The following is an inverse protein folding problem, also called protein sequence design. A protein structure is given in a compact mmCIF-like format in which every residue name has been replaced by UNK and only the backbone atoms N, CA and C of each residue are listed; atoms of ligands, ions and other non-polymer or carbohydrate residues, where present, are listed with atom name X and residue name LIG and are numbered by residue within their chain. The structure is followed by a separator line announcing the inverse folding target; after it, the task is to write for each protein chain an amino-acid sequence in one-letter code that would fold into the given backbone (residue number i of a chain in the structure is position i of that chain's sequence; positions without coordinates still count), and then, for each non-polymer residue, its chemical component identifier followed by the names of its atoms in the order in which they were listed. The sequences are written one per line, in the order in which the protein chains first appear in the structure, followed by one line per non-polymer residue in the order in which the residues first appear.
data_IF_391178449954
#
_entry.id   IF_391178449954
#
_cell.length_a   1.000
_cell.length_b   1.000
_cell.length_c   1.000
_cell.angle_alpha   90.00
_cell.angle_beta   90.00
_cell.angle_gamma   90.00
#
_symmetry.space_group_name_H-M   'P 1'
#
loop_
_entity.id
_entity.type
_entity.pdbx_description
1 polymer ?
#
# COMPACT_ATOMS: atom_id res chain seq x y z
N UNK A 1 -73.15 26.99 -14.40
CA UNK A 1 -72.76 25.24 -14.20
C UNK A 1 -71.93 25.42 -15.03
N UNK A 2 -70.86 25.79 -15.58
CA UNK A 2 -69.84 26.13 -16.81
C UNK A 2 -68.72 25.26 -16.52
N UNK A 3 -69.30 23.54 -17.81
CA UNK A 3 -68.69 22.81 -18.48
C UNK A 3 -67.41 23.32 -19.35
N UNK A 4 -66.24 23.45 -18.64
CA UNK A 4 -65.29 23.78 -19.80
C UNK A 4 -65.32 22.59 -20.44
N UNK A 5 -65.17 22.01 -21.92
CA UNK A 5 -64.74 21.51 -23.06
C UNK A 5 -63.17 21.65 -23.11
N UNK A 6 -63.01 20.59 -23.00
CA UNK A 6 -61.51 20.37 -23.16
C UNK A 6 -61.46 20.33 -24.94
N UNK A 7 -60.57 21.08 -25.64
CA UNK A 7 -60.51 20.63 -27.01
C UNK A 7 -59.31 19.41 -27.10
N UNK A 8 -59.34 19.20 -28.59
CA UNK A 8 -58.73 18.20 -28.90
C UNK A 8 -57.13 19.09 -29.09
N UNK A 9 -57.39 20.10 -29.30
CA UNK A 9 -55.44 20.73 -29.24
C UNK A 9 -55.26 20.61 -27.40
N UNK A 10 -55.61 20.82 -26.70
CA UNK A 10 -55.65 20.63 -25.35
C UNK A 10 -54.92 19.49 -25.10
N UNK A 11 -55.47 18.41 -24.89
CA UNK A 11 -54.86 17.31 -25.14
C UNK A 11 -53.62 17.00 -26.18
N UNK A 12 -53.75 17.18 -27.15
CA UNK A 12 -52.39 17.44 -27.89
C UNK A 12 -51.32 18.13 -27.56
N UNK A 13 -51.66 19.30 -26.77
CA UNK A 13 -50.66 20.45 -26.07
C UNK A 13 -50.12 19.55 -25.10
N UNK A 14 -51.43 18.90 -24.45
CA UNK A 14 -50.63 18.15 -22.76
C UNK A 14 -49.57 17.03 -23.16
N UNK A 15 -50.23 15.83 -23.94
CA UNK A 15 -49.60 15.18 -24.27
C UNK A 15 -47.97 14.99 -25.31
N UNK A 16 -47.76 16.36 -25.66
CA UNK A 16 -46.55 17.06 -26.37
C UNK A 16 -45.81 17.17 -25.12
N UNK A 17 -45.83 18.19 -24.25
CA UNK A 17 -45.41 18.71 -23.00
C UNK A 17 -45.10 17.66 -21.90
N UNK A 18 -45.40 16.38 -21.72
CA UNK A 18 -45.07 15.25 -21.33
C UNK A 18 -44.20 14.33 -21.76
N UNK A 19 -44.28 14.48 -22.72
CA UNK A 19 -43.02 13.49 -23.90
C UNK A 19 -41.80 14.45 -23.51
N UNK A 20 -41.91 15.55 -23.34
CA UNK A 20 -40.83 16.61 -23.26
C UNK A 20 -40.62 16.28 -21.71
N UNK A 21 -40.91 16.14 -21.05
CA UNK A 21 -40.93 16.19 -19.62
C UNK A 21 -40.02 15.02 -19.11
N UNK A 22 -40.79 13.83 -19.92
CA UNK A 22 -40.43 12.80 -19.69
C UNK A 22 -38.89 12.60 -20.23
N UNK A 23 -38.66 13.37 -21.55
CA UNK A 23 -37.21 13.40 -22.06
C UNK A 23 -36.09 13.99 -21.20
N UNK A 24 -36.51 15.15 -20.54
CA UNK A 24 -35.62 15.71 -19.76
C UNK A 24 -35.18 15.05 -18.64
N UNK A 25 -36.33 14.74 -17.87
CA UNK A 25 -36.01 13.96 -16.95
C UNK A 25 -34.99 12.45 -17.10
N UNK A 26 -35.41 11.80 -18.11
CA UNK A 26 -34.61 10.50 -18.56
C UNK A 26 -33.34 11.24 -18.89
N UNK A 27 -32.89 12.59 -19.50
CA UNK A 27 -31.19 12.62 -19.60
C UNK A 27 -30.51 13.19 -18.36
N UNK A 28 -31.92 14.00 -17.10
CA UNK A 28 -31.28 14.29 -16.23
C UNK A 28 -30.50 13.45 -15.07
N UNK A 29 -31.63 11.86 -15.09
CA UNK A 29 -31.49 10.43 -14.43
C UNK A 29 -29.84 9.66 -14.95
N UNK A 30 -30.32 10.16 -16.13
CA UNK A 30 -28.99 9.91 -17.65
C UNK A 30 -27.68 9.91 -16.81
N UNK A 31 -27.49 11.72 -16.53
CA UNK A 31 -26.39 12.23 -16.22
C UNK A 31 -25.71 11.89 -14.65
N UNK A 32 -26.78 11.86 -13.72
CA UNK A 32 -26.62 11.73 -12.83
C UNK A 32 -26.49 10.01 -12.13
N UNK A 33 -26.91 8.99 -13.23
CA UNK A 33 -26.27 7.59 -12.79
C UNK A 33 -24.94 7.73 -13.46
N UNK A 34 -24.61 8.03 -14.73
CA UNK A 34 -23.68 8.61 -15.35
C UNK A 34 -21.85 9.13 -14.50
N UNK A 35 -22.37 9.75 -13.78
CA UNK A 35 -22.19 10.76 -12.64
C UNK A 35 -21.68 10.25 -11.48
N UNK A 36 -22.64 9.40 -10.92
CA UNK A 36 -22.50 8.68 -9.89
C UNK A 36 -21.76 7.21 -9.83
N UNK A 37 -21.89 6.59 -10.73
CA UNK A 37 -20.77 5.34 -11.56
C UNK A 37 -19.51 5.79 -11.82
N UNK A 38 -19.06 6.94 -12.32
CA UNK A 38 -18.14 7.80 -12.38
C UNK A 38 -16.86 7.51 -11.32
N UNK A 39 -18.03 8.49 -10.02
CA UNK A 39 -17.53 8.76 -9.07
C UNK A 39 -17.57 7.74 -8.20
N UNK A 40 -18.35 6.46 -7.72
CA UNK A 40 -18.06 5.05 -7.19
C UNK A 40 -16.94 4.62 -7.89
N UNK A 41 -16.56 4.90 -9.51
CA UNK A 41 -15.67 3.97 -9.94
C UNK A 41 -14.20 3.91 -8.95
N UNK A 42 -13.70 5.19 -8.83
CA UNK A 42 -12.46 5.47 -8.15
C UNK A 42 -12.81 4.93 -6.27
N UNK A 43 -13.73 5.64 -5.79
CA UNK A 43 -13.76 4.77 -4.81
C UNK A 43 -13.91 2.94 -4.63
N UNK A 44 -14.14 2.59 -5.39
CA UNK A 44 -14.46 1.24 -5.44
C UNK A 44 -13.21 0.45 -6.02
N UNK A 45 -12.63 1.50 -6.69
CA UNK A 45 -11.02 0.69 -6.84
C UNK A 45 -10.18 1.15 -5.98
N UNK A 46 -10.30 1.70 -5.13
CA UNK A 46 -9.22 2.14 -3.44
C UNK A 46 -9.63 1.33 -2.48
N UNK A 47 -10.78 0.75 -2.22
CA UNK A 47 -11.79 -0.33 -1.27
C UNK A 47 -11.49 -2.19 -1.52
N UNK A 48 -11.31 -2.21 -2.63
CA UNK A 48 -11.27 -4.05 -3.38
C UNK A 48 -9.67 -4.08 -3.38
N UNK A 49 -9.32 -4.23 -2.19
CA UNK A 49 -7.94 -4.37 -1.61
C UNK A 49 -7.87 -6.05 -1.36
N UNK A 50 -7.49 -6.68 -2.31
CA UNK A 50 -6.76 -7.96 -2.15
C UNK A 50 -6.24 -7.97 -0.97
N UNK A 51 -6.36 -8.61 -0.04
CA UNK A 51 -5.55 -8.98 1.42
C UNK A 51 -4.89 -10.21 0.74
N UNK A 52 -3.46 -10.16 1.74
CA UNK A 52 -2.72 -11.77 1.51
C UNK A 52 -2.57 -11.94 3.05
N UNK A 53 -2.73 -11.57 3.88
CA UNK A 53 -3.01 -11.92 5.54
C UNK A 53 -2.56 -11.03 6.29
N UNK A 54 -2.22 -11.32 7.97
CA UNK A 54 -2.30 -10.34 8.88
C UNK A 54 -0.70 -11.17 9.00
N UNK A 55 0.27 -9.39 9.08
CA UNK A 55 1.75 -9.83 9.92
C UNK A 55 1.55 -9.91 11.61
N UNK A 56 1.91 -11.28 11.82
CA UNK A 56 2.25 -11.92 13.04
C UNK A 56 2.45 -10.93 14.01
N UNK A 57 2.67 -11.28 15.46
CA UNK A 57 2.71 -10.73 16.68
C UNK A 57 4.43 -10.84 16.26
N UNK A 58 5.10 -9.87 16.84
CA UNK A 58 6.44 -9.74 17.00
C UNK A 58 7.57 -9.07 18.12
N UNK A 59 8.12 -9.26 18.91
CA UNK A 59 9.23 -8.69 19.68
C UNK A 59 10.19 -8.74 18.84
N UNK A 60 10.95 -7.86 18.41
CA UNK A 60 12.46 -7.61 17.56
C UNK A 60 13.42 -6.44 18.16
N UNK A 61 14.23 -6.23 17.93
CA UNK A 61 15.14 -4.93 18.61
C UNK A 61 15.84 -3.85 17.16
N UNK A 62 15.60 -2.97 17.67
CA UNK A 62 15.77 -1.60 16.14
C UNK A 62 17.55 -1.88 16.43
N UNK A 63 18.04 -0.94 15.02
CA UNK A 63 19.41 -0.97 15.10
C UNK A 63 19.75 0.69 16.39
N UNK A 64 18.53 0.81 17.04
CA UNK A 64 19.56 1.45 18.21
C UNK A 64 19.42 0.34 19.65
N UNK A 65 18.78 -0.88 19.87
CA UNK A 65 18.78 -1.40 20.93
C UNK A 65 17.55 -1.37 21.35
N UNK A 66 16.09 -0.61 21.04
CA UNK A 66 14.89 -0.50 21.29
C UNK A 66 14.37 -1.76 21.02
N UNK A 67 13.77 -2.01 22.07
CA UNK A 67 12.62 -3.08 21.74
C UNK A 67 11.34 -2.59 20.95
N UNK A 68 10.75 -3.70 19.68
CA UNK A 68 10.02 -2.83 18.44
C UNK A 68 9.18 -4.23 18.51
N UNK A 69 7.91 -3.78 18.34
CA UNK A 69 6.99 -4.81 18.51
C UNK A 69 5.77 -4.40 16.93
N UNK A 70 4.72 -5.24 16.36
CA UNK A 70 3.54 -4.78 15.65
C UNK A 70 2.81 -3.47 15.79
N UNK A 71 2.99 -3.35 17.30
CA UNK A 71 1.86 -2.13 17.93
C UNK A 71 2.15 -0.88 17.45
N UNK A 72 3.97 -1.14 17.47
CA UNK A 72 4.84 0.59 17.69
C UNK A 72 4.39 0.65 15.98
N UNK A 73 3.56 0.21 15.15
CA UNK A 73 3.60 0.19 13.01
C UNK A 73 1.91 0.66 13.35
N UNK A 74 1.04 0.86 14.33
CA UNK A 74 -0.29 0.79 14.37
C UNK A 74 -0.30 1.97 13.52
N UNK A 75 -1.63 2.18 12.70
CA UNK A 75 -2.11 3.83 12.15
C UNK A 75 -0.51 4.03 11.28
N UNK A 76 0.39 2.76 10.70
CA UNK A 76 1.12 3.38 9.90
C UNK A 76 1.34 2.38 8.68
N UNK A 77 1.10 2.84 7.47
CA UNK A 77 1.42 2.30 6.24
C UNK A 77 3.05 2.08 6.23
N UNK A 78 3.15 0.91 6.31
CA UNK A 78 4.75 0.68 6.01
C UNK A 78 5.30 -0.61 5.25
N UNK A 79 6.28 -0.36 4.61
CA UNK A 79 7.16 -1.36 3.85
C UNK A 79 8.08 -2.65 4.05
N UNK A 80 7.69 -3.50 3.83
CA UNK A 80 8.43 -4.65 4.42
C UNK A 80 9.65 -5.08 3.56
N UNK A 81 10.65 -5.29 4.02
CA UNK A 81 12.04 -6.38 3.39
C UNK A 81 12.37 -7.07 4.16
N UNK A 82 13.11 -8.46 3.46
CA UNK A 82 13.61 -9.40 4.53
C UNK A 82 15.22 -9.77 3.66
N UNK A 83 16.54 -9.47 4.49
CA UNK A 83 17.69 -9.56 4.69
C UNK A 83 18.48 -10.50 5.56
N UNK A 84 18.83 -11.66 5.08
CA UNK A 84 19.16 -12.63 5.53
C UNK A 84 20.82 -12.67 5.32
N UNK A 85 21.69 -12.41 4.96
CA UNK A 85 22.64 -11.85 4.18
C UNK A 85 23.65 -11.06 5.13
N UNK A 86 25.22 -11.38 5.38
CA UNK A 86 26.36 -10.50 5.41
C UNK A 86 26.33 -9.33 4.26
N UNK A 87 25.42 -8.33 3.58
CA UNK A 87 25.31 -7.94 2.60
C UNK A 87 26.89 -7.14 2.42
N UNK A 88 28.19 -7.30 3.23
CA UNK A 88 29.63 -6.43 2.80
C UNK A 88 30.07 -7.23 1.13
N UNK A 89 30.00 -8.29 1.23
CA UNK A 89 30.87 -8.85 0.10
C UNK A 89 29.60 -9.22 -1.11
N UNK A 90 28.24 -9.24 -0.66
CA UNK A 90 27.03 -9.11 -1.87
C UNK A 90 26.86 -8.25 -2.46
N UNK A 91 26.97 -7.86 -3.75
CA UNK A 91 26.98 -6.67 -4.88
C UNK A 91 25.25 -6.78 -4.66
N UNK A 92 24.54 -7.92 -4.70
CA UNK A 92 23.03 -7.93 -5.34
C UNK A 92 21.89 -7.49 -3.83
N UNK A 93 22.50 -7.87 -2.32
CA UNK A 93 22.59 -7.44 -1.21
C UNK A 93 22.64 -5.60 -1.43
N UNK A 94 23.51 -5.71 -1.55
CA UNK A 94 23.81 -3.63 -1.91
C UNK A 94 22.64 -3.13 -2.58
N UNK A 95 22.43 -3.53 -3.75
CA UNK A 95 21.61 -3.46 -4.86
C UNK A 95 20.44 -3.35 -4.40
N UNK A 96 19.93 -4.27 -3.61
CA UNK A 96 18.96 -4.14 -2.98
C UNK A 96 18.54 -2.80 -1.91
N UNK A 97 19.32 -2.53 -0.96
CA UNK A 97 19.44 -1.80 -0.14
C UNK A 97 19.16 -0.70 -0.78
N UNK A 98 20.24 -0.11 -1.91
CA UNK A 98 20.13 0.68 -2.52
C UNK A 98 18.40 1.38 -3.17
N UNK A 99 17.92 -0.14 -3.64
CA UNK A 99 16.95 0.14 -4.32
C UNK A 99 15.75 0.82 -3.40
N UNK A 100 16.19 0.25 -2.36
CA UNK A 100 15.10 0.25 -0.97
C UNK A 100 15.00 1.43 -0.36
N UNK A 101 16.35 2.10 -0.10
CA UNK A 101 16.62 3.49 0.66
C UNK A 101 16.54 4.54 -0.76
N UNK A 102 16.04 4.25 -2.35
CA UNK A 102 15.62 5.06 -2.92
C UNK A 102 13.92 5.22 -2.99
N UNK A 103 13.28 4.06 -2.94
CA UNK A 103 11.74 4.07 -1.84
C UNK A 103 12.06 4.82 -0.89
N UNK A 104 12.67 4.33 0.36
CA UNK A 104 12.76 5.36 1.05
C UNK A 104 12.37 7.09 1.48
N UNK A 105 13.48 7.45 0.21
CA UNK A 105 13.30 8.81 0.02
C UNK A 105 11.84 9.52 -0.99
N UNK A 106 11.04 9.22 -1.06
CA UNK A 106 10.40 9.19 -1.91
C UNK A 106 8.95 9.36 -0.31
N UNK A 107 8.91 8.45 0.24
CA UNK A 107 7.95 8.06 1.62
C UNK A 107 7.95 9.04 2.55
N UNK A 108 9.50 9.34 2.66
CA UNK A 108 9.98 9.83 4.10
C UNK A 108 9.27 11.23 4.66
N UNK A 109 9.04 11.70 3.97
CA UNK A 109 8.08 13.29 4.14
C UNK A 109 7.11 12.47 4.47
N UNK A 110 6.37 11.25 4.76
CA UNK A 110 5.07 11.30 4.91
C UNK A 110 5.04 10.57 6.67
N UNK A 111 4.73 11.44 7.37
CA UNK A 111 4.72 11.28 8.93
C UNK A 111 4.00 9.61 8.85
N UNK A 112 3.26 9.18 8.44
CA UNK A 112 1.97 7.77 8.74
C UNK A 112 2.79 7.07 7.80
N UNK A 113 3.92 7.09 7.04
CA UNK A 113 4.33 5.78 6.27
C UNK A 113 5.70 5.23 6.83
N UNK A 114 6.03 4.27 7.25
CA UNK A 114 7.55 4.39 7.59
C UNK A 114 8.04 2.55 6.57
N UNK A 115 9.42 2.23 6.91
CA UNK A 115 10.09 1.55 6.15
C UNK A 115 10.35 0.29 7.01
N UNK A 116 10.21 -1.06 7.10
CA UNK A 116 10.73 -2.22 7.65
C UNK A 116 11.58 -3.04 7.44
N UNK A 117 12.89 -3.12 7.58
CA UNK A 117 14.11 -4.20 6.83
C UNK A 117 14.21 -5.50 7.80
N UNK A 118 13.29 -6.63 7.79
CA UNK A 118 13.80 -7.97 8.65
C UNK A 118 15.49 -8.12 8.33
N UNK A 119 16.47 -8.41 9.49
CA UNK A 119 17.56 -9.03 9.37
C UNK A 119 17.76 -10.00 9.83
N UNK A 120 18.20 -11.26 9.40
CA UNK A 120 18.82 -12.45 10.33
C UNK A 120 19.72 -12.26 11.05
N UNK A 121 21.10 -11.76 10.35
CA UNK A 121 22.04 -11.26 10.72
C UNK A 121 22.38 -10.21 11.50
N UNK A 122 22.95 -10.26 12.89
CA UNK A 122 23.40 -9.00 13.28
C UNK A 122 24.83 -8.05 13.17
N UNK A 123 25.68 -8.98 11.92
CA UNK A 123 26.39 -8.08 11.68
C UNK A 123 26.43 -7.13 11.08
N UNK A 124 25.62 -7.25 10.03
CA UNK A 124 24.89 -5.94 9.26
C UNK A 124 25.04 -4.40 10.33
N UNK A 125 24.62 -4.75 11.52
CA UNK A 125 24.67 -3.30 12.73
C UNK A 125 25.98 -3.14 13.21
N UNK A 126 27.26 -4.10 12.87
CA UNK A 126 28.54 -4.35 13.17
C UNK A 126 28.82 -3.12 12.33
N UNK A 127 29.07 -3.33 10.63
CA UNK A 127 29.27 -2.57 10.11
C UNK A 127 28.44 -1.37 9.82
N UNK A 128 28.42 -0.11 10.98
CA UNK A 128 28.19 1.19 10.33
C UNK A 128 28.10 1.52 9.08
N UNK A 129 29.33 1.01 8.24
CA UNK A 129 29.30 1.53 7.03
C UNK A 129 27.93 1.62 5.72
N UNK A 130 27.35 0.35 6.26
CA UNK A 130 26.12 0.19 4.94
C UNK A 130 25.18 0.52 5.47
N UNK A 131 24.43 0.69 6.63
CA UNK A 131 23.27 1.95 6.68
C UNK A 131 24.01 3.24 7.15
N UNK A 132 25.07 3.63 7.68
CA UNK A 132 25.50 5.36 7.15
C UNK A 132 25.79 5.67 6.19
N UNK A 133 26.27 4.71 5.13
CA UNK A 133 25.71 5.04 3.76
C UNK A 133 24.76 4.98 3.17
N UNK A 134 24.07 4.87 3.69
CA UNK A 134 22.15 5.34 3.19
C UNK A 134 21.95 5.89 4.05
N UNK A 135 21.45 7.55 3.72
CA UNK A 135 20.86 8.52 3.97
C UNK A 135 19.57 7.83 4.69
N UNK A 136 19.67 7.49 5.91
CA UNK A 136 18.34 6.67 6.88
C UNK A 136 17.65 7.56 7.81
N UNK A 137 17.08 8.36 7.41
CA UNK A 137 16.16 8.77 9.06
C UNK A 137 15.71 7.59 9.71
N UNK A 138 16.30 7.64 10.77
CA UNK A 138 16.03 6.25 12.22
C UNK A 138 14.61 6.12 12.29
N UNK A 139 13.85 7.13 12.62
CA UNK A 139 12.64 7.20 12.87
C UNK A 139 11.58 6.46 12.30
N UNK A 140 11.94 6.76 10.88
CA UNK A 140 11.27 6.24 9.51
C UNK A 140 11.73 4.72 8.71
N UNK A 141 12.99 4.86 9.17
CA UNK A 141 13.28 2.90 8.74
C UNK A 141 13.75 2.60 9.60
N UNK A 142 12.96 1.53 10.48
CA UNK A 142 13.54 0.28 11.32
C UNK A 142 14.18 -0.58 10.75
N UNK A 143 15.64 -1.03 11.20
CA UNK A 143 16.19 -2.70 10.47
C UNK A 143 15.90 -3.46 12.10
N UNK A 144 15.23 -4.12 11.92
CA UNK A 144 14.62 -4.89 12.80
C UNK A 144 15.44 -6.13 12.99
N UNK A 145 16.56 -7.11 14.19
CA UNK A 145 17.12 -7.95 14.37
C UNK A 145 16.55 -9.01 15.68
N UNK A 146 16.48 -9.98 15.83
CA UNK A 146 15.92 -11.05 16.86
C UNK A 146 17.02 -12.28 16.46
N UNK A 147 16.45 -13.08 17.38
CA UNK A 147 16.21 -15.07 16.55
C UNK A 147 16.42 -15.12 15.32
N UNK A 148 17.37 -15.79 14.76
CA UNK A 148 17.44 -15.88 13.36
C UNK A 148 16.45 -16.80 12.61
N UNK A 149 15.74 -17.43 13.28
CA UNK A 149 14.62 -18.41 13.47
C UNK A 149 13.60 -17.86 13.47
N UNK A 150 13.23 -17.15 14.09
CA UNK A 150 12.13 -16.19 14.42
C UNK A 150 12.02 -14.88 13.52
N UNK A 151 12.83 -14.48 12.81
CA UNK A 151 12.77 -13.46 11.98
C UNK A 151 12.98 -14.29 10.61
N UNK A 152 13.24 -15.67 10.23
CA UNK A 152 12.66 -16.04 8.69
C UNK A 152 11.52 -16.89 8.99
N UNK A 153 10.79 -16.86 10.74
CA UNK A 153 9.49 -17.68 10.29
C UNK A 153 8.85 -16.26 9.94
N UNK A 154 9.02 -15.24 10.85
CA UNK A 154 8.33 -14.51 10.60
C UNK A 154 8.22 -13.32 8.86
N UNK A 155 9.46 -13.25 8.52
CA UNK A 155 9.62 -13.19 7.00
C UNK A 155 8.67 -14.10 6.10
N UNK A 156 9.19 -15.21 6.18
CA UNK A 156 8.30 -16.42 6.02
C UNK A 156 6.75 -16.41 5.45
N UNK A 157 6.37 -16.15 6.62
CA UNK A 157 4.57 -15.52 6.78
C UNK A 157 3.81 -14.55 5.56
N UNK A 158 5.12 -13.36 6.35
CA UNK A 158 4.70 -11.74 5.73
C UNK A 158 5.15 -11.99 4.35
N UNK A 159 5.92 -12.64 3.67
CA UNK A 159 6.14 -12.91 2.34
C UNK A 159 5.70 -14.07 1.80
N UNK A 160 4.86 -14.97 2.01
CA UNK A 160 4.10 -16.12 1.92
C UNK A 160 5.44 -16.79 0.80
N UNK A 161 6.08 -17.00 1.04
CA UNK A 161 7.33 -17.81 0.32
C UNK A 161 8.21 -18.39 0.98
N UNK A 162 8.61 -19.53 1.05
CA UNK A 162 9.76 -20.14 1.62
C UNK A 162 11.31 -19.43 1.19
N UNK A 163 11.73 -19.11 2.13
CA UNK A 163 12.80 -17.80 2.01
C UNK A 163 14.72 -19.12 2.12
N UNK A 164 15.20 -18.14 0.99
CA UNK A 164 16.27 -19.21 1.00
C UNK A 164 17.18 -18.95 2.26
N UNK A 165 17.83 -19.75 2.57
CA UNK A 165 18.69 -20.03 3.94
C UNK A 165 19.76 -19.03 3.52
N UNK A 166 20.55 -17.71 3.86
CA UNK A 166 21.69 -17.41 3.48
C UNK A 166 21.70 -16.60 2.63
N UNK A 167 20.18 -16.06 2.19
CA UNK A 167 19.75 -15.01 1.03
C UNK A 167 19.10 -14.20 1.42
N UNK A 168 18.61 -13.30 0.37
CA UNK A 168 17.82 -12.38 0.30
C UNK A 168 16.73 -12.71 -0.64
N UNK A 169 15.67 -11.78 -0.27
CA UNK A 169 14.39 -11.79 -1.26
C UNK A 169 13.97 -9.99 -2.14
N UNK A 170 14.02 -9.85 -3.38
CA UNK A 170 14.16 -8.70 -3.76
C UNK A 170 12.27 -8.53 -3.45
N UNK A 171 11.69 -9.26 -3.04
CA UNK A 171 10.29 -8.50 -2.93
C UNK A 171 10.12 -7.94 -1.60
N UNK A 172 9.29 -6.93 -1.74
CA UNK A 172 8.90 -6.01 -0.69
C UNK A 172 7.25 -5.88 -0.48
N UNK A 173 7.36 -6.16 0.86
CA UNK A 173 5.52 -6.26 1.02
C UNK A 173 4.94 -5.17 1.43
N UNK A 174 4.09 -4.72 1.38
CA UNK A 174 3.07 -3.40 1.99
C UNK A 174 1.78 -3.73 2.79
N UNK A 175 1.85 -3.10 4.09
CA UNK A 175 0.80 -3.88 5.13
C UNK A 175 0.26 -2.09 5.25
N UNK A 176 -1.01 -1.85 5.64
CA UNK A 176 -1.64 -1.39 5.92
C UNK A 176 -1.95 -0.79 7.03
N UNK A 177 -2.43 0.73 7.60
CA UNK A 177 -2.52 0.61 9.27
C UNK A 177 -3.30 -0.17 10.15
N UNK A 178 -4.08 -1.46 9.99
CA UNK A 178 -4.26 -2.14 10.67
C UNK A 178 -3.67 -3.84 10.71
N UNK A 179 -2.29 -3.32 9.84
CA UNK A 179 -1.52 -4.57 10.28
C UNK A 179 -1.62 -5.92 8.58
N UNK A 180 -2.49 -5.28 7.74
CA UNK A 180 -2.66 -6.47 6.84
C UNK A 180 -2.37 -5.98 5.45
N UNK A 181 -1.16 -6.97 4.85
CA UNK A 181 -0.61 -7.11 4.08
C UNK A 181 -1.40 -6.89 2.77
N UNK A 182 -0.90 -6.03 2.28
CA UNK A 182 -1.96 -5.43 1.31
C UNK A 182 -1.20 -5.78 -0.43
N UNK A 183 -0.08 -5.74 -0.84
CA UNK A 183 0.79 -5.98 -1.76
C UNK A 183 2.22 -6.42 -1.63
N UNK A 184 2.44 -7.22 -2.84
CA UNK A 184 3.89 -7.52 -2.61
C UNK A 184 4.51 -7.12 -3.94
N UNK A 185 5.52 -6.35 -4.48
CA UNK A 185 6.27 -5.59 -4.87
C UNK A 185 7.90 -6.06 -5.46
N UNK A 186 8.32 -6.35 -6.33
CA UNK A 186 9.74 -6.68 -6.98
C UNK A 186 10.65 -5.09 -6.96
N UNK A 187 11.88 -4.94 -5.88
CA UNK A 187 12.58 -4.01 -5.41
C UNK A 187 13.57 -3.73 -6.98
N UNK A 188 13.78 -4.94 -7.57
CA UNK A 188 14.30 -4.95 -8.65
C UNK A 188 13.72 -4.29 -10.08
N UNK A 189 12.40 -3.82 -10.01
CA UNK A 189 11.64 -3.77 -11.13
C UNK A 189 10.70 -2.39 -10.89
N UNK A 190 11.78 -1.21 -11.68
CA UNK A 190 10.88 0.27 -11.61
C UNK A 190 9.30 0.47 -11.71
N UNK A 191 8.70 -0.44 -12.31
CA UNK A 191 7.25 -0.51 -13.04
C UNK A 191 6.60 -0.97 -10.82
N UNK A 192 7.05 -1.85 -10.68
CA UNK A 192 6.63 -2.82 -9.33
C UNK A 192 7.04 -0.81 -8.18
N UNK A 193 7.79 -1.05 -8.53
CA UNK A 193 8.34 0.33 -7.64
C UNK A 193 7.16 1.31 -7.42
N UNK A 194 7.00 1.53 -8.48
CA UNK A 194 6.16 3.23 -9.13
C UNK A 194 4.73 2.36 -8.58
N UNK A 195 4.34 1.33 -8.47
CA UNK A 195 3.00 0.57 -8.30
C UNK A 195 2.97 1.05 -6.73
N UNK A 196 4.01 0.02 -6.06
CA UNK A 196 4.38 0.58 -4.49
C UNK A 196 3.84 1.59 -4.32
N UNK A 197 4.50 2.91 -4.82
CA UNK A 197 4.96 4.19 -4.13
C UNK A 197 3.23 4.92 -4.54
N UNK A 198 2.58 4.18 -5.55
CA UNK A 198 1.44 5.07 -5.49
C UNK A 198 0.26 4.16 -4.50
N UNK A 199 0.47 2.71 -4.41
CA UNK A 199 -0.72 2.27 -4.03
C UNK A 199 -0.55 2.63 -1.69
N UNK A 200 1.12 2.94 -1.62
CA UNK A 200 0.95 3.55 -0.62
C UNK A 200 0.17 4.93 -0.27
N UNK A 201 0.18 5.80 -1.49
CA UNK A 201 -0.15 6.87 -0.97
C UNK A 201 -2.07 7.04 -1.13
N UNK A 202 -2.55 5.40 -1.57
CA UNK A 202 -3.66 5.21 -1.34
C UNK A 202 -4.33 5.05 -0.34
N UNK A 203 -3.27 4.29 0.47
CA UNK A 203 -3.60 4.06 1.70
C UNK A 203 -3.53 4.94 2.58
N UNK A 204 -3.01 5.72 2.83
CA UNK A 204 -2.28 7.08 3.96
C UNK A 204 -3.32 8.23 3.87
#
# INVERSE_FOLDING_TARGET
MNRSIITKEDVAMMSKINKDIIFWFGLIFLGIFTGTTLMFRDVYQGFGSVTFGVVPDFTLTDQLGNSVTQDDFSNQVWVGSYISTNCKNDKSCKDLLEMTASIHQQIKDDPKTRMVSLISHADIFSNKSIISTLDVQHDHWKFLNGDPQLINILATRCLQKKLPIGGYDTRLFLVDQNGIIRGYYQADRLEEVKKLVKDIKTLV
#
